data_IF_496338671637
#
_entry.id   IF_496338671637
#
_cell.length_a   1.000
_cell.length_b   1.000
_cell.length_c   1.000
_cell.angle_alpha   90.00
_cell.angle_beta   90.00
_cell.angle_gamma   90.00
#
_symmetry.space_group_name_H-M   'P 1'
#
loop_
_entity.id
_entity.type
_entity.pdbx_description
1 polymer ?
#
# COMPACT_ATOMS: atom_id res chain seq x y z
N UNK A 1 25.52 13.96 8.11
CA UNK A 1 24.52 14.26 7.63
C UNK A 1 23.90 13.07 8.66
N UNK A 2 22.48 13.53 9.61
CA UNK A 2 21.43 12.20 9.81
C UNK A 2 20.58 12.15 9.21
N UNK A 3 20.45 10.92 8.81
CA UNK A 3 19.19 9.87 7.86
C UNK A 3 18.22 9.07 8.50
N UNK A 4 17.07 9.48 9.25
CA UNK A 4 16.17 8.70 10.00
C UNK A 4 15.03 8.32 9.24
N UNK A 5 15.10 7.14 8.93
CA UNK A 5 14.14 6.17 8.37
C UNK A 5 12.64 5.75 9.56
N UNK A 6 11.54 5.80 8.98
CA UNK A 6 10.29 5.24 9.70
C UNK A 6 9.42 3.99 9.12
N UNK A 7 9.67 2.64 9.25
CA UNK A 7 9.69 1.92 8.37
C UNK A 7 7.90 0.99 9.84
N UNK A 8 7.17 1.37 9.05
CA UNK A 8 5.92 0.63 10.18
C UNK A 8 4.92 -0.61 9.26
N UNK A 9 5.70 -1.18 8.05
CA UNK A 9 5.47 -2.10 7.35
C UNK A 9 6.84 -2.78 6.35
N UNK A 10 6.62 -3.97 6.43
CA UNK A 10 7.57 -4.51 5.26
C UNK A 10 8.22 -3.49 4.32
N UNK A 11 7.33 -3.55 3.52
CA UNK A 11 6.77 -2.63 2.03
C UNK A 11 7.67 -1.00 2.27
N UNK A 12 8.02 -0.38 3.53
CA UNK A 12 8.25 0.72 3.31
C UNK A 12 9.92 0.52 3.69
N UNK A 13 10.33 -1.16 4.64
CA UNK A 13 11.89 -1.24 4.55
C UNK A 13 12.47 -1.61 3.08
N UNK A 14 11.70 -2.27 2.00
CA UNK A 14 11.98 -2.31 1.11
C UNK A 14 12.31 -1.44 -0.04
N UNK A 15 11.32 -0.17 0.36
CA UNK A 15 11.19 1.13 -0.21
C UNK A 15 12.68 1.73 -0.10
N UNK A 16 12.78 2.17 0.97
CA UNK A 16 13.76 2.99 1.77
C UNK A 16 15.16 2.45 1.47
N UNK A 17 15.49 0.61 1.20
CA UNK A 17 16.42 -0.03 1.13
C UNK A 17 16.72 0.14 -0.51
N UNK A 18 15.75 -0.22 -1.28
CA UNK A 18 15.83 0.57 -2.49
C UNK A 18 16.74 1.92 -3.08
N UNK A 19 16.08 2.98 -2.14
CA UNK A 19 16.72 3.91 -2.29
C UNK A 19 18.17 4.21 -1.81
N UNK A 20 18.74 3.53 -0.90
CA UNK A 20 19.89 3.41 -0.82
C UNK A 20 20.94 3.02 -1.72
N UNK A 21 20.17 1.55 -2.33
CA UNK A 21 20.95 0.86 -3.72
C UNK A 21 21.18 1.83 -5.02
N UNK A 22 20.21 2.53 -5.21
CA UNK A 22 20.05 3.52 -5.73
C UNK A 22 20.59 5.23 -5.93
N UNK A 23 21.82 5.16 -4.96
CA UNK A 23 22.43 6.63 -4.14
C UNK A 23 21.25 7.52 -4.23
N UNK A 24 20.29 7.40 -3.96
CA UNK A 24 18.95 8.17 -3.87
C UNK A 24 18.73 9.24 -2.15
N UNK A 25 19.75 8.60 -1.52
CA UNK A 25 20.24 9.22 -0.10
C UNK A 25 21.05 9.99 0.43
N UNK A 26 20.70 10.99 1.28
CA UNK A 26 21.53 11.89 1.32
C UNK A 26 23.12 11.27 1.81
N UNK A 27 24.49 11.20 1.88
CA UNK A 27 25.13 10.76 2.37
C UNK A 27 25.34 10.91 3.81
N UNK A 28 25.27 10.19 4.54
CA UNK A 28 25.47 10.35 6.24
C UNK A 28 24.96 9.32 6.98
N UNK A 29 24.84 9.19 8.26
CA UNK A 29 24.68 8.12 8.71
C UNK A 29 23.18 7.28 8.44
N UNK A 30 22.90 6.60 8.50
CA UNK A 30 21.42 5.88 8.21
C UNK A 30 20.91 4.80 9.29
N UNK A 31 19.85 5.56 10.11
CA UNK A 31 19.29 5.54 11.17
C UNK A 31 17.63 4.52 11.19
N UNK A 32 17.12 3.78 11.36
CA UNK A 32 16.26 2.77 10.76
C UNK A 32 15.36 2.78 12.12
N UNK A 33 13.90 2.97 12.25
CA UNK A 33 13.04 2.93 13.19
C UNK A 33 12.05 1.64 12.72
N UNK A 34 12.49 0.72 12.81
CA UNK A 34 11.72 -0.28 12.79
C UNK A 34 10.71 -1.19 13.30
N UNK A 35 9.44 -1.11 12.98
CA UNK A 35 8.34 -2.23 13.84
C UNK A 35 8.81 -3.50 14.23
N UNK A 36 8.59 -4.30 15.21
CA UNK A 36 9.06 -5.91 15.58
C UNK A 36 8.80 -6.62 14.09
N UNK A 37 9.96 -7.54 13.69
CA UNK A 37 9.68 -8.57 12.80
C UNK A 37 9.72 -7.93 11.47
N UNK A 38 10.14 -6.81 11.15
CA UNK A 38 10.54 -6.38 10.04
C UNK A 38 11.99 -6.96 9.57
N UNK A 39 12.31 -7.47 8.45
CA UNK A 39 13.43 -7.47 7.84
C UNK A 39 14.10 -6.60 7.07
N UNK A 40 14.71 -6.56 7.48
CA UNK A 40 16.11 -5.92 6.63
C UNK A 40 17.39 -6.41 6.63
N UNK A 41 18.34 -5.70 5.18
CA UNK A 41 19.78 -5.72 4.74
C UNK A 41 20.17 -5.14 6.44
N UNK A 42 20.99 -5.34 7.52
CA UNK A 42 21.90 -4.86 8.24
C UNK A 42 22.87 -3.98 7.55
N UNK A 43 23.42 -4.31 6.45
CA UNK A 43 24.72 -3.96 5.49
C UNK A 43 24.19 -2.35 5.21
N UNK A 44 22.60 -2.41 4.98
CA UNK A 44 22.50 -0.78 4.71
C UNK A 44 22.44 0.27 6.23
N UNK A 45 22.35 -0.14 7.22
CA UNK A 45 22.11 0.65 8.13
C UNK A 45 23.42 0.88 8.86
N UNK A 46 23.08 1.74 9.42
CA UNK A 46 24.71 1.99 10.39
C UNK A 46 23.97 1.65 12.07
N UNK A 47 22.80 2.54 11.84
CA UNK A 47 22.26 1.77 13.46
C UNK A 47 20.34 1.40 13.08
N UNK A 48 19.87 0.61 13.99
CA UNK A 48 18.42 0.10 13.74
C UNK A 48 18.10 0.31 14.89
N UNK A 49 16.71 0.83 15.16
CA UNK A 49 16.06 0.47 16.59
C UNK A 49 14.52 0.44 16.48
N UNK A 50 14.86 -1.64 17.21
CA UNK A 50 13.11 -1.73 17.01
C UNK A 50 12.17 -1.33 17.60
N UNK A 51 11.20 -1.49 17.73
CA UNK A 51 9.83 -1.52 18.44
C UNK A 51 9.79 -3.27 19.15
N UNK A 52 9.66 -2.71 20.64
CA UNK A 52 9.36 -3.98 21.10
C UNK A 52 8.11 -5.08 20.64
N UNK A 53 7.74 -4.21 20.11
CA UNK A 53 6.19 -4.70 19.73
C UNK A 53 5.67 -4.99 18.30
N UNK A 54 5.17 -5.64 17.83
CA UNK A 54 4.69 -5.40 15.95
C UNK A 54 3.42 -4.38 16.55
N UNK A 55 3.51 -4.09 15.31
CA UNK A 55 2.76 -2.50 15.07
C UNK A 55 0.84 -3.35 14.33
N UNK A 56 0.89 -4.54 14.25
CA UNK A 56 -0.61 -4.84 13.88
C UNK A 56 -1.74 -4.75 14.64
N UNK A 57 -2.54 -3.85 14.16
CA UNK A 57 -3.79 -3.23 14.88
C UNK A 57 -5.23 -4.05 15.12
N UNK A 58 -5.17 -5.44 14.69
CA UNK A 58 -6.32 -6.37 14.87
C UNK A 58 -6.40 -6.63 16.05
N UNK A 59 -7.35 -5.48 16.53
CA UNK A 59 -8.02 -5.51 17.88
C UNK A 59 -9.66 -5.72 17.91
N UNK A 60 -10.18 -6.72 18.16
CA UNK A 60 -11.42 -7.04 18.07
C UNK A 60 -12.33 -6.90 18.89
N UNK A 61 -12.10 -5.68 20.16
CA UNK A 61 -12.72 -4.86 20.91
C UNK A 61 -12.36 -3.87 21.25
N UNK A 62 -13.39 -2.69 21.53
CA UNK A 62 -12.87 -1.56 21.71
C UNK A 62 -11.48 -1.26 23.07
N UNK A 63 -11.84 -1.67 24.02
CA UNK A 63 -10.58 -1.91 24.88
C UNK A 63 -9.85 -2.28 24.56
N UNK A 64 -9.13 -3.75 23.94
CA UNK A 64 -8.36 -4.15 23.06
C UNK A 64 -7.76 -3.04 21.89
N UNK A 65 -8.08 -2.07 21.10
CA UNK A 65 -7.90 -1.13 20.62
C UNK A 65 -7.24 -0.40 21.68
N UNK A 66 -7.66 0.46 22.25
CA UNK A 66 -6.83 1.40 23.64
C UNK A 66 -5.92 0.64 23.70
N UNK A 67 -5.85 -0.60 24.30
CA UNK A 67 -4.47 -0.99 24.94
C UNK A 67 -3.53 -1.50 23.72
N UNK A 68 -4.17 -1.77 22.54
CA UNK A 68 -3.03 -1.75 21.69
C UNK A 68 -2.28 -0.54 21.29
N UNK A 69 -3.13 0.93 21.23
CA UNK A 69 -2.53 1.89 20.96
C UNK A 69 -1.81 2.70 21.85
N UNK A 70 -2.46 2.51 22.98
CA UNK A 70 -1.67 2.49 24.36
C UNK A 70 0.42 1.90 24.33
N UNK A 71 0.14 0.50 24.37
CA UNK A 71 1.40 -0.35 24.04
C UNK A 71 2.36 0.62 22.99
N UNK A 72 1.50 0.48 21.73
CA UNK A 72 1.89 1.06 20.55
C UNK A 72 3.34 2.19 20.93
N UNK A 73 2.23 3.37 21.53
CA UNK A 73 2.87 4.40 21.58
C UNK A 73 3.84 4.98 22.80
N UNK A 74 4.09 3.31 23.97
CA UNK A 74 4.73 3.37 24.99
C UNK A 74 6.11 2.68 24.36
N UNK A 75 5.94 1.95 23.19
CA UNK A 75 7.39 1.30 22.44
C UNK A 75 7.68 2.77 21.58
N UNK A 76 7.07 3.68 21.26
CA UNK A 76 7.28 4.77 20.22
C UNK A 76 8.10 5.61 21.32
N UNK A 77 7.45 6.23 22.56
CA UNK A 77 8.95 6.79 23.62
C UNK A 77 9.84 6.24 24.01
N UNK A 78 10.17 5.26 23.30
CA UNK A 78 11.74 4.29 24.18
C UNK A 78 12.04 4.41 22.94
N UNK A 79 11.59 4.22 21.53
CA UNK A 79 12.34 4.99 20.26
C UNK A 79 12.97 5.97 20.58
N UNK A 80 12.06 6.71 20.56
CA UNK A 80 12.45 8.18 20.78
C UNK A 80 13.16 8.67 21.84
N UNK A 81 13.28 7.75 22.86
CA UNK A 81 14.64 8.35 24.14
C UNK A 81 15.63 8.24 23.19
N UNK A 82 15.69 7.11 22.31
CA UNK A 82 17.42 6.81 21.50
C UNK A 82 17.54 8.04 20.88
N UNK A 83 16.61 8.63 20.45
CA UNK A 83 17.02 9.67 19.10
C UNK A 83 17.15 10.96 19.97
N UNK A 84 17.03 11.16 21.17
CA UNK A 84 17.11 12.44 21.85
C UNK A 84 18.63 13.52 21.53
N UNK A 85 19.08 12.92 21.45
CA UNK A 85 20.45 13.40 20.72
C UNK A 85 20.38 14.27 19.63
N UNK A 86 19.62 13.38 18.67
CA UNK A 86 19.43 14.59 17.43
C UNK A 86 18.43 15.42 17.33
N UNK A 87 17.46 15.92 18.19
CA UNK A 87 16.74 17.22 18.24
C UNK A 87 17.42 18.54 17.58
N UNK A 88 18.22 18.84 17.86
CA UNK A 88 19.00 19.71 17.28
C UNK A 88 19.83 19.43 16.07
N UNK A 89 19.94 18.72 15.76
CA UNK A 89 20.84 18.37 14.86
C UNK A 89 19.93 18.50 13.43
N UNK A 90 21.25 19.15 11.73
CA UNK A 90 20.34 18.40 10.77
C UNK A 90 19.91 17.56 10.36
N UNK A 91 18.53 17.02 10.33
CA UNK A 91 18.30 15.40 10.10
C UNK A 91 17.28 15.30 8.50
N UNK A 92 17.76 14.37 7.86
CA UNK A 92 16.83 13.88 6.93
C UNK A 92 15.39 12.91 7.35
N UNK A 93 14.35 13.26 7.10
CA UNK A 93 13.59 12.33 7.78
C UNK A 93 12.98 11.65 6.52
N UNK A 94 12.74 10.17 6.29
CA UNK A 94 12.19 9.84 5.57
C UNK A 94 10.93 8.59 5.87
N UNK A 95 10.15 9.04 5.45
CA UNK A 95 8.75 8.75 5.94
C UNK A 95 7.23 8.69 4.63
N UNK A 96 6.86 7.52 5.29
CA UNK A 96 5.67 7.15 3.93
C UNK A 96 4.65 7.69 4.21
N UNK A 97 4.08 8.09 5.66
CA UNK A 97 2.53 9.01 6.44
C UNK A 97 2.98 9.65 7.21
N UNK A 98 1.99 10.94 7.55
CA UNK A 98 2.40 11.54 8.66
C UNK A 98 1.00 11.33 10.10
N UNK A 99 0.33 9.80 9.54
CA UNK A 99 -1.07 10.03 10.71
C UNK A 99 -0.72 9.13 11.96
N UNK A 100 0.88 8.09 12.00
CA UNK A 100 1.13 7.82 12.74
C UNK A 100 1.72 8.48 13.78
N UNK A 101 1.67 8.20 15.42
CA UNK A 101 2.08 9.39 16.33
C UNK A 101 3.22 8.99 16.05
N UNK A 102 4.52 8.06 15.80
CA UNK A 102 5.73 8.44 15.20
C UNK A 102 5.89 9.32 14.63
N UNK A 103 6.02 9.01 12.90
CA UNK A 103 6.33 10.10 11.81
C UNK A 103 5.71 11.53 12.20
N UNK A 104 4.51 11.67 12.70
CA UNK A 104 3.68 12.55 13.12
C UNK A 104 4.28 13.85 13.91
N UNK A 105 4.96 12.99 14.90
CA UNK A 105 5.88 13.52 16.33
C UNK A 105 7.40 14.08 15.21
N UNK A 106 7.71 12.76 14.80
CA UNK A 106 9.08 13.64 13.94
C UNK A 106 9.28 14.36 13.16
N UNK A 107 7.94 14.30 11.53
CA UNK A 107 7.81 15.03 11.02
C UNK A 107 7.52 16.62 11.71
N UNK A 108 6.61 16.77 12.63
CA UNK A 108 5.90 18.29 12.95
C UNK A 108 6.41 18.62 14.45
N UNK A 109 7.39 18.02 14.92
CA UNK A 109 7.84 18.36 16.13
C UNK A 109 9.19 17.83 17.02
N UNK A 110 9.84 16.84 16.09
CA UNK A 110 10.66 16.78 16.53
C UNK A 110 12.35 17.12 17.09
N UNK A 111 12.66 18.15 15.64
CA UNK A 111 13.61 19.37 15.47
C UNK A 111 12.91 20.13 14.91
N UNK A 112 13.87 21.31 14.84
CA UNK A 112 13.43 22.61 14.13
C UNK A 112 13.88 22.57 12.44
N UNK A 113 15.11 21.55 12.33
CA UNK A 113 15.64 21.65 11.43
C UNK A 113 15.47 20.03 10.36
N UNK A 114 14.53 19.64 10.48
CA UNK A 114 14.18 18.85 10.04
C UNK A 114 14.09 19.05 8.48
N UNK A 115 14.08 18.29 7.51
CA UNK A 115 13.77 17.93 5.88
C UNK A 115 13.48 16.48 5.99
N UNK A 116 12.28 16.52 4.98
CA UNK A 116 11.56 15.35 4.99
C UNK A 116 11.66 14.89 3.23
N UNK A 117 11.90 13.94 3.44
CA UNK A 117 11.54 12.70 2.32
C UNK A 117 10.74 11.63 2.36
N UNK A 118 9.24 12.15 1.43
CA UNK A 118 8.21 11.04 1.41
C UNK A 118 8.66 10.14 0.46
N UNK A 119 8.07 8.82 0.72
CA UNK A 119 8.17 7.68 0.31
C UNK A 119 7.27 7.05 0.14
N UNK A 120 6.86 6.27 -1.09
CA UNK A 120 5.09 5.23 -1.25
C UNK A 120 5.52 4.71 -0.14
N UNK A 121 4.12 4.33 0.56
CA UNK A 121 2.97 3.87 1.26
C UNK A 121 2.61 2.61 0.80
N UNK A 122 2.24 3.12 -0.56
CA UNK A 122 0.88 1.81 -1.22
C UNK A 122 0.27 2.95 -1.94
N UNK A 123 -1.10 2.53 -2.03
CA UNK A 123 -2.02 3.62 -3.21
C UNK A 123 -2.07 4.78 -2.16
N UNK A 124 -2.05 4.87 -1.45
CA UNK A 124 -2.68 6.59 -0.14
C UNK A 124 -1.85 7.70 -0.92
N UNK A 125 -0.76 7.45 -1.97
CA UNK A 125 -0.19 8.69 -2.48
C UNK A 125 -0.64 9.44 -3.61
N UNK A 126 -2.17 8.91 -4.03
CA UNK A 126 -2.88 8.64 -5.24
C UNK A 126 -3.67 9.46 -5.45
N UNK A 127 -4.55 9.50 -3.82
CA UNK A 127 -5.74 9.63 -4.05
C UNK A 127 -5.96 10.50 -2.45
N UNK A 128 -7.40 11.50 -2.79
CA UNK A 128 -7.27 12.30 -1.67
C UNK A 128 -7.73 11.80 -0.06
N UNK A 129 -6.53 11.83 0.75
CA UNK A 129 -6.48 11.13 1.95
C UNK A 129 -6.10 12.62 2.95
N UNK A 130 -7.00 12.84 3.75
CA UNK A 130 -6.75 13.78 4.36
C UNK A 130 -7.39 13.59 5.66
N UNK A 131 -7.19 14.28 7.25
CA UNK A 131 -8.12 14.44 8.06
C UNK A 131 -9.20 14.41 8.35
N UNK A 132 -10.16 14.90 6.96
CA UNK A 132 -11.34 15.09 6.23
C UNK A 132 -11.75 13.18 6.44
N UNK A 133 -11.15 12.57 5.78
CA UNK A 133 -11.45 11.32 4.93
C UNK A 133 -10.88 9.47 6.72
N UNK A 134 -10.67 10.31 7.45
CA UNK A 134 -9.96 9.68 8.65
C UNK A 134 -10.92 9.80 9.80
N UNK A 135 -11.17 8.96 10.44
CA UNK A 135 -11.96 8.35 12.06
C UNK A 135 -11.76 9.69 12.63
N UNK A 136 -12.35 10.78 13.02
CA UNK A 136 -11.76 12.28 14.10
C UNK A 136 -12.07 11.71 15.63
N UNK A 137 -12.50 10.25 15.90
CA UNK A 137 -12.47 9.48 16.94
C UNK A 137 -11.09 8.71 17.20
N UNK A 138 -10.76 8.07 16.53
CA UNK A 138 -9.43 7.37 16.03
C UNK A 138 -8.36 8.40 16.12
N UNK A 139 -8.41 9.80 15.50
CA UNK A 139 -7.34 10.38 15.71
C UNK A 139 -6.98 11.45 16.98
N UNK A 140 -8.58 11.64 17.75
CA UNK A 140 -8.40 12.01 19.47
C UNK A 140 -7.90 11.50 20.02
N UNK A 141 -8.26 9.88 20.03
CA UNK A 141 -8.05 8.98 21.06
C UNK A 141 -6.33 8.77 20.67
N UNK A 142 -5.46 8.52 19.38
CA UNK A 142 -4.18 8.78 19.47
C UNK A 142 -3.89 9.83 19.73
N UNK A 143 -3.79 11.17 20.22
CA UNK A 143 -3.85 12.36 20.22
C UNK A 143 -3.83 12.35 22.13
N UNK A 144 -5.15 11.73 22.50
CA UNK A 144 -4.61 12.02 23.89
C UNK A 144 -3.95 10.76 24.47
N UNK A 145 -4.02 9.86 24.00
CA UNK A 145 -2.92 9.38 24.88
C UNK A 145 -1.40 9.01 24.60
N UNK A 146 -1.64 9.90 23.42
CA UNK A 146 0.19 10.38 22.35
C UNK A 146 0.82 11.29 23.83
N UNK A 147 -0.15 12.22 23.91
CA UNK A 147 -0.57 13.62 25.01
C UNK A 147 0.07 12.70 26.51
N UNK A 148 -0.69 11.67 27.34
CA UNK A 148 -0.38 11.25 28.49
C UNK A 148 1.28 10.77 28.67
N UNK A 149 1.34 10.14 27.35
CA UNK A 149 2.88 9.99 27.50
C UNK A 149 3.68 10.64 26.71
N UNK A 150 3.62 12.11 27.00
CA UNK A 150 4.29 13.08 26.68
C UNK A 150 5.14 13.02 24.90
N UNK A 151 4.43 12.65 24.46
CA UNK A 151 4.82 12.53 22.72
C UNK A 151 3.42 13.52 22.11
N UNK A 152 3.83 14.88 21.84
CA UNK A 152 3.03 15.59 20.45
C UNK A 152 2.52 14.91 19.53
N UNK A 153 1.12 14.91 19.38
CA UNK A 153 1.00 14.27 18.52
C UNK A 153 -0.18 15.38 17.80
N UNK A 154 0.57 16.10 16.38
CA UNK A 154 -0.42 17.35 15.96
C UNK A 154 -1.25 17.27 14.84
N UNK A 155 -2.45 17.70 14.65
CA UNK A 155 -3.51 17.92 13.77
C UNK A 155 -2.68 18.69 12.74
N UNK A 156 -2.26 17.62 11.59
CA UNK A 156 -1.94 18.11 10.33
C UNK A 156 -3.01 19.10 9.20
N UNK A 157 -2.22 19.57 7.91
CA UNK A 157 -3.10 20.33 7.15
C UNK A 157 -2.56 19.67 5.90
N UNK A 158 -3.48 19.65 5.18
CA UNK A 158 -2.90 19.06 3.32
C UNK A 158 -3.27 17.39 4.01
N UNK A 159 -2.75 17.04 2.62
CA UNK A 159 -2.42 15.37 2.45
C UNK A 159 -1.91 14.69 3.73
N UNK A 160 -2.08 13.13 3.55
CA UNK A 160 -1.65 12.00 5.17
C UNK A 160 -0.21 12.04 4.54
N UNK A 161 -0.03 12.08 2.95
CA UNK A 161 1.79 11.38 2.89
C UNK A 161 2.45 12.75 4.05
N UNK A 162 1.87 14.19 3.59
CA UNK A 162 2.98 15.34 3.79
C UNK A 162 3.40 15.97 2.90
N UNK A 163 3.53 15.22 1.67
CA UNK A 163 4.23 16.08 0.66
C UNK A 163 3.99 17.64 0.51
N UNK A 164 2.83 18.13 0.85
CA UNK A 164 2.59 19.42 0.28
C UNK A 164 3.19 20.15 1.68
N UNK A 165 4.32 19.59 2.60
CA UNK A 165 4.85 20.52 3.26
C UNK A 165 6.13 21.18 3.23
N UNK A 166 6.70 22.43 3.26
CA UNK A 166 7.34 23.17 2.94
C UNK A 166 8.97 22.56 2.61
N UNK A 167 9.17 21.57 4.22
CA UNK A 167 10.14 21.05 4.78
C UNK A 167 10.05 19.75 3.74
N UNK A 168 9.36 19.37 2.90
CA UNK A 168 9.45 18.38 2.00
C UNK A 168 10.42 18.37 0.99
N UNK A 169 11.49 17.58 0.83
CA UNK A 169 12.61 18.18 -0.47
C UNK A 169 12.57 16.99 -1.76
N UNK A 170 11.64 16.16 -1.50
CA UNK A 170 11.49 15.27 -2.06
C UNK A 170 10.20 14.18 -1.94
N UNK A 171 9.72 13.39 -2.94
CA UNK A 171 9.05 12.47 -3.06
C UNK A 171 9.13 11.26 -3.68
N UNK A 172 9.76 10.02 -3.28
CA UNK A 172 9.68 9.01 -4.78
C UNK A 172 8.75 7.66 -4.50
N UNK A 173 7.86 7.73 -5.39
CA UNK A 173 6.68 7.08 -5.71
C UNK A 173 6.92 6.22 -7.37
N UNK A 174 5.58 5.25 -7.40
CA UNK A 174 6.45 4.69 -8.21
C UNK A 174 5.53 5.06 -9.54
N UNK A 175 4.64 5.43 -9.65
CA UNK A 175 3.54 6.62 -10.55
C UNK A 175 3.86 8.08 -10.55
N UNK A 176 4.85 9.05 -10.19
CA UNK A 176 4.90 10.04 -9.61
C UNK A 176 3.68 11.39 -10.68
N UNK A 177 3.84 10.74 -11.42
CA UNK A 177 3.02 11.83 -12.65
C UNK A 177 1.41 11.32 -12.07
N UNK A 178 0.72 10.51 -11.61
CA UNK A 178 -0.39 10.20 -11.04
C UNK A 178 -0.61 10.87 -9.48
N UNK A 179 0.66 10.93 -8.70
CA UNK A 179 0.74 11.09 -7.61
C UNK A 179 -0.62 12.78 -7.55
N UNK A 180 -1.43 12.49 -5.93
CA UNK A 180 -2.09 13.62 -5.94
C UNK A 180 -1.54 14.76 -5.54
N UNK A 181 -0.57 15.03 -4.61
CA UNK A 181 0.31 15.95 -4.53
C UNK A 181 1.72 15.47 -5.64
N UNK A 182 1.57 16.20 -6.39
CA UNK A 182 3.15 16.05 -7.61
C UNK A 182 4.23 16.96 -7.30
N UNK A 183 4.33 17.64 -6.28
CA UNK A 183 5.06 18.44 -5.95
C UNK A 183 6.17 17.42 -5.78
N UNK A 184 7.39 17.69 -6.39
CA UNK A 184 8.82 16.91 -5.77
C UNK A 184 8.69 15.31 -6.02
N UNK A 185 7.88 15.44 -7.08
CA UNK A 185 7.90 14.15 -7.17
C UNK A 185 8.73 13.36 -8.38
N UNK A 186 9.47 12.36 -7.92
CA UNK A 186 10.33 11.81 -8.36
C UNK A 186 10.06 10.07 -8.61
N UNK A 187 10.47 9.05 -9.64
CA UNK A 187 10.26 7.80 -9.75
C UNK A 187 10.93 7.33 -8.42
N UNK A 188 10.36 6.48 -7.95
CA UNK A 188 10.92 5.29 -6.80
C UNK A 188 11.51 4.48 -7.84
N UNK A 189 13.37 4.08 -7.89
CA UNK A 189 13.53 3.22 -8.45
C UNK A 189 12.84 1.89 -8.44
N UNK A 190 12.52 0.65 -9.57
CA UNK A 190 11.80 -0.39 -9.33
C UNK A 190 12.72 -1.25 -10.59
N UNK A 191 12.94 -2.25 -10.33
CA UNK A 191 13.33 -3.11 -11.32
C UNK A 191 11.93 -3.69 -12.29
N UNK A 192 11.72 -3.54 -13.75
CA UNK A 192 11.34 -3.69 -14.32
C UNK A 192 11.26 -5.13 -15.07
N UNK A 193 10.07 -6.03 -14.80
CA UNK A 193 10.40 -7.25 -15.47
C UNK A 193 9.76 -7.64 -16.77
N UNK A 194 9.97 -7.98 -17.27
CA UNK A 194 10.33 -8.01 -18.63
C UNK A 194 9.92 -9.50 -18.89
N UNK A 195 8.49 -9.93 -19.37
CA UNK A 195 7.83 -11.51 -19.55
C UNK A 195 8.35 -12.06 -20.84
N UNK A 196 8.80 -13.14 -21.16
CA UNK A 196 9.35 -13.41 -22.38
C UNK A 196 7.94 -13.93 -23.21
N UNK A 197 7.22 -14.55 -22.57
CA UNK A 197 5.66 -14.80 -23.03
C UNK A 197 4.26 -14.53 -22.17
N UNK A 198 3.26 -14.22 -23.27
CA UNK A 198 2.21 -14.42 -22.26
C UNK A 198 1.35 -14.92 -22.53
N UNK A 199 0.30 -15.72 -21.20
CA UNK A 199 -0.57 -17.04 -21.78
C UNK A 199 -1.92 -16.62 -21.78
N UNK A 200 -2.54 -17.06 -22.97
CA UNK A 200 -3.95 -16.62 -22.96
C UNK A 200 -4.95 -16.86 -22.30
N UNK A 201 -5.11 -16.50 -20.95
CA UNK A 201 -5.75 -16.48 -20.08
C UNK A 201 -6.19 -15.54 -19.02
N UNK A 202 -7.05 -15.83 -18.24
CA UNK A 202 -7.36 -14.35 -17.16
C UNK A 202 -7.13 -14.73 -16.04
N UNK A 203 -6.39 -13.63 -15.36
CA UNK A 203 -6.10 -13.51 -13.99
C UNK A 203 -7.14 -12.87 -13.32
N UNK A 204 -7.63 -13.48 -11.73
CA UNK A 204 -8.88 -12.59 -11.29
C UNK A 204 -8.15 -12.66 -10.17
N UNK A 205 -8.07 -11.46 -9.09
CA UNK A 205 -7.99 -11.37 -8.17
C UNK A 205 -8.94 -11.16 -6.60
N UNK A 206 -9.06 -12.15 -6.10
CA UNK A 206 -10.19 -11.80 -5.11
C UNK A 206 -9.66 -11.10 -3.96
N UNK A 207 -11.07 -10.43 -3.36
CA UNK A 207 -11.31 -8.99 -2.56
C UNK A 207 -12.27 -9.17 -1.50
N UNK A 208 -12.48 -10.73 -0.83
CA UNK A 208 -13.60 -11.42 -0.26
C UNK A 208 -13.46 -10.04 1.24
N UNK A 209 -12.86 -9.66 1.44
CA UNK A 209 -12.67 -8.40 2.47
C UNK A 209 -13.92 -7.83 2.63
N UNK A 210 -14.34 -7.40 1.11
CA UNK A 210 -15.29 -6.89 1.18
C UNK A 210 -17.12 -7.37 1.42
N UNK A 211 -16.85 -8.53 1.66
CA UNK A 211 -17.75 -9.42 2.15
C UNK A 211 -18.25 -8.84 3.60
N UNK A 212 -17.02 -9.00 4.47
CA UNK A 212 -16.97 -8.17 5.90
C UNK A 212 -16.98 -6.99 5.98
N UNK A 213 -16.85 -5.87 5.03
CA UNK A 213 -16.70 -4.41 5.01
C UNK A 213 -18.03 -4.08 4.56
N UNK A 214 -18.74 -4.60 3.90
CA UNK A 214 -19.62 -3.94 3.09
C UNK A 214 -21.41 -4.83 3.18
N UNK A 215 -20.81 -5.95 3.72
CA UNK A 215 -22.23 -7.23 3.93
C UNK A 215 -21.56 -8.56 2.71
N UNK A 216 -21.52 -9.56 3.12
CA UNK A 216 -21.40 -10.79 2.69
C UNK A 216 -23.02 -10.37 1.46
N UNK A 217 -23.29 -10.48 1.46
CA UNK A 217 -24.71 -10.81 0.34
C UNK A 217 -24.29 -9.43 -0.68
N UNK A 218 -24.35 -8.56 -0.51
CA UNK A 218 -23.74 -7.21 -0.99
C UNK A 218 -22.97 -7.23 -2.19
N UNK A 219 -21.62 -8.17 -1.27
CA UNK A 219 -20.43 -8.39 -2.18
C UNK A 219 -21.04 -9.72 -3.02
N UNK A 220 -21.63 -10.56 -2.84
CA UNK A 220 -22.01 -11.67 -3.67
C UNK A 220 -22.09 -11.25 -4.67
N UNK A 221 -23.40 -10.56 -4.65
CA UNK A 221 -24.25 -10.19 -6.05
C UNK A 221 -23.19 -9.49 -6.73
N UNK A 222 -22.31 -8.54 -6.11
CA UNK A 222 -21.39 -7.56 -6.95
C UNK A 222 -20.46 -8.40 -7.79
N UNK A 223 -19.72 -9.73 -7.22
CA UNK A 223 -19.26 -10.32 -7.47
C UNK A 223 -20.14 -11.60 -8.65
N UNK A 224 -21.12 -11.64 -8.75
CA UNK A 224 -22.18 -12.42 -9.71
C UNK A 224 -22.06 -11.45 -10.99
N UNK A 225 -22.11 -10.03 -10.74
CA UNK A 225 -22.27 -9.22 -11.92
C UNK A 225 -20.73 -8.92 -12.41
N UNK A 226 -19.84 -8.70 -11.34
CA UNK A 226 -18.32 -8.53 -11.76
C UNK A 226 -18.22 -9.83 -12.75
N UNK A 227 -17.81 -11.13 -12.48
CA UNK A 227 -17.93 -12.72 -13.35
C UNK A 227 -18.78 -12.04 -14.67
N UNK A 228 -19.72 -12.01 -14.59
CA UNK A 228 -20.81 -12.00 -15.61
C UNK A 228 -20.62 -10.66 -16.79
N UNK A 229 -19.80 -9.55 -16.37
CA UNK A 229 -19.11 -8.58 -17.32
C UNK A 229 -17.93 -9.06 -17.54
N UNK A 230 -17.21 -10.09 -16.89
CA UNK A 230 -15.77 -10.67 -17.68
C UNK A 230 -16.16 -11.49 -18.57
N UNK A 231 -17.07 -11.83 -18.85
CA UNK A 231 -17.72 -13.26 -19.78
C UNK A 231 -18.11 -12.74 -21.11
N UNK A 232 -18.70 -11.44 -20.82
CA UNK A 232 -19.01 -10.29 -22.28
C UNK A 232 -18.07 -9.84 -22.88
N UNK A 233 -16.75 -9.67 -22.94
CA UNK A 233 -15.46 -9.45 -22.93
C UNK A 233 -15.24 -9.96 -24.43
N UNK A 234 -14.65 -9.40 -25.34
CA UNK A 234 -14.20 -10.00 -26.51
C UNK A 234 -13.35 -10.97 -25.96
N UNK A 235 -12.47 -10.59 -25.23
CA UNK A 235 -10.99 -11.66 -24.89
C UNK A 235 -11.41 -13.03 -24.49
N UNK A 236 -13.02 -13.42 -23.17
CA UNK A 236 -13.41 -14.59 -22.89
C UNK A 236 -12.68 -15.55 -23.99
N UNK A 237 -13.57 -15.30 -25.21
CA UNK A 237 -13.34 -16.51 -26.60
C UNK A 237 -12.12 -16.98 -26.97
N UNK A 238 -11.16 -16.17 -26.20
CA UNK A 238 -9.78 -16.57 -26.52
C UNK A 238 -8.96 -16.85 -25.53
N UNK A 239 -9.41 -16.95 -24.58
CA UNK A 239 -8.73 -17.46 -23.03
C UNK A 239 -8.96 -19.12 -23.05
N UNK A 240 -8.04 -19.95 -22.55
CA UNK A 240 -8.13 -21.29 -22.55
C UNK A 240 -8.60 -21.20 -20.91
N UNK A 241 -7.76 -20.72 -19.59
CA UNK A 241 -7.55 -20.90 -18.76
C UNK A 241 -7.98 -19.50 -17.65
N UNK A 242 -8.83 -19.72 -16.31
CA UNK A 242 -9.62 -19.11 -15.86
C UNK A 242 -8.55 -19.09 -14.49
N UNK A 243 -7.33 -18.23 -14.16
CA UNK A 243 -6.70 -18.45 -12.51
C UNK A 243 -7.54 -17.35 -11.62
N UNK A 244 -8.05 -18.10 -10.32
CA UNK A 244 -8.45 -17.02 -9.96
C UNK A 244 -7.87 -17.30 -8.55
N UNK A 245 -7.13 -16.23 -7.73
CA UNK A 245 -6.60 -16.41 -6.14
C UNK A 245 -7.78 -15.72 -5.31
N UNK A 246 -7.80 -16.25 -4.15
CA UNK A 246 -8.90 -15.81 -3.08
C UNK A 246 -7.82 -14.92 -2.42
N UNK A 247 -8.56 -13.88 -1.83
CA UNK A 247 -7.68 -12.68 -0.79
C UNK A 247 -7.70 -13.72 0.53
N UNK A 248 -6.99 -13.38 1.38
CA UNK A 248 -6.50 -14.20 2.24
C UNK A 248 -7.36 -13.75 3.78
N UNK A 249 -8.26 -12.66 3.58
CA UNK A 249 -8.88 -12.06 4.53
C UNK A 249 -10.26 -12.28 4.01
N UNK A 250 -11.44 -12.85 4.68
CA UNK A 250 -12.63 -12.56 4.35
C UNK A 250 -13.27 -13.76 3.69
N UNK A 251 -14.63 -14.19 3.66
CA UNK A 251 -15.31 -15.48 3.35
C UNK A 251 -14.86 -16.05 2.34
N UNK A 252 -13.93 -16.83 2.13
CA UNK A 252 -13.75 -17.46 0.54
C UNK A 252 -14.83 -18.52 -0.25
N UNK A 253 -15.04 -18.07 -0.92
CA UNK A 253 -16.43 -18.92 -2.03
C UNK A 253 -15.70 -20.44 -2.36
N UNK A 254 -16.51 -21.21 -2.36
CA UNK A 254 -15.83 -22.71 -2.79
C UNK A 254 -15.36 -22.60 -4.44
N UNK A 255 -14.72 -23.20 -4.39
CA UNK A 255 -13.76 -23.64 -6.01
C UNK A 255 -15.07 -24.01 -6.86
N UNK A 256 -16.01 -24.61 -6.62
CA UNK A 256 -17.29 -25.30 -7.15
C UNK A 256 -18.00 -24.04 -7.86
N UNK A 257 -18.50 -22.79 -7.65
CA UNK A 257 -18.88 -21.37 -7.91
C UNK A 257 -18.37 -20.85 -9.18
N UNK A 258 -16.50 -20.71 -9.07
CA UNK A 258 -16.07 -20.39 -9.74
C UNK A 258 -16.38 -21.69 -11.07
N UNK A 259 -16.18 -22.51 -10.98
CA UNK A 259 -16.13 -23.57 -12.02
C UNK A 259 -17.23 -23.81 -12.70
N UNK A 260 -19.24 -23.60 -11.98
CA UNK A 260 -19.47 -23.27 -12.73
C UNK A 260 -19.83 -21.78 -13.23
N UNK A 261 -19.31 -21.25 -12.79
CA UNK A 261 -19.38 -19.69 -13.42
C UNK A 261 -18.90 -19.73 -14.48
N UNK A 262 -17.53 -20.35 -15.10
CA UNK A 262 -16.74 -20.65 -15.81
C UNK A 262 -17.07 -21.54 -16.63
N UNK A 263 -17.77 -22.75 -16.81
CA UNK A 263 -17.85 -24.16 -16.86
C UNK A 263 -17.54 -24.55 -18.54
N UNK A 264 -17.19 -23.79 -19.43
CA UNK A 264 -16.70 -23.68 -20.37
C UNK A 264 -15.20 -23.01 -20.42
N UNK A 265 -14.59 -23.60 -19.53
CA UNK A 265 -12.84 -22.83 -19.40
C UNK A 265 -11.91 -23.54 -18.11
N UNK A 266 -10.96 -23.83 -18.18
CA UNK A 266 -10.09 -24.40 -17.24
C UNK A 266 -10.43 -23.69 -16.12
N UNK A 267 -10.74 -23.56 -14.88
CA UNK A 267 -10.69 -22.83 -13.61
C UNK A 267 -9.16 -23.76 -12.97
N UNK A 268 -8.24 -23.09 -12.59
CA UNK A 268 -7.31 -23.06 -11.15
C UNK A 268 -7.54 -22.21 -10.01
N UNK A 269 -7.72 -22.62 -8.97
CA UNK A 269 -7.50 -22.01 -8.10
C UNK A 269 -6.24 -22.23 -7.25
N UNK A 270 -5.64 -20.56 -7.04
CA UNK A 270 -4.41 -20.23 -6.38
C UNK A 270 -3.92 -20.14 -4.89
N UNK A 271 -4.24 -21.36 -4.28
CA UNK A 271 -4.46 -21.75 -2.94
C UNK A 271 -3.17 -21.69 -2.40
N UNK A 272 -2.20 -20.33 -2.24
CA UNK A 272 -0.94 -19.95 -2.00
C UNK A 272 -0.52 -18.83 -1.14
N UNK A 273 0.07 -19.11 -0.22
CA UNK A 273 1.19 -17.85 0.72
C UNK A 273 1.71 -16.93 -0.54
N UNK A 274 2.19 -16.99 -1.54
CA UNK A 274 2.52 -16.31 -2.69
C UNK A 274 1.98 -14.97 -2.28
N UNK A 275 2.74 -13.56 -3.02
CA UNK A 275 1.76 -12.27 -3.66
C UNK A 275 0.83 -12.76 -4.74
N UNK A 276 -0.04 -12.12 -5.11
CA UNK A 276 -0.42 -11.74 -5.90
C UNK A 276 0.32 -11.34 -7.75
N UNK A 277 1.20 -10.29 -7.14
CA UNK A 277 2.40 -10.03 -8.11
C UNK A 277 3.31 -10.89 -7.91
N UNK A 278 3.95 -11.97 -7.02
CA UNK A 278 4.87 -13.21 -7.39
C UNK A 278 4.23 -14.12 -8.19
N UNK A 279 3.39 -14.37 -8.05
CA UNK A 279 2.26 -15.09 -8.76
C UNK A 279 2.33 -14.79 -10.64
N UNK A 280 2.00 -13.51 -10.65
CA UNK A 280 1.58 -12.99 -11.88
C UNK A 280 3.25 -13.23 -12.01
N UNK A 281 3.87 -12.78 -12.28
CA UNK A 281 6.06 -12.58 -12.66
C UNK A 281 6.28 -13.63 -13.08
N UNK A 282 5.71 -15.03 -11.76
CA UNK A 282 6.83 -15.97 -11.77
C UNK A 282 6.15 -16.97 -12.56
N UNK A 283 4.81 -17.39 -12.61
CA UNK A 283 3.97 -18.33 -12.94
C UNK A 283 3.11 -18.11 -13.89
N UNK A 284 2.10 -16.85 -13.80
CA UNK A 284 1.11 -17.04 -14.75
C UNK A 284 0.98 -16.20 -15.82
N UNK A 285 1.65 -15.39 -16.11
CA UNK A 285 1.51 -14.12 -16.86
C UNK A 285 0.55 -13.77 -18.13
N UNK A 286 -0.92 -14.00 -17.22
CA UNK A 286 -1.93 -13.71 -17.59
C UNK A 286 -2.05 -12.44 -18.55
N UNK A 287 -2.38 -12.77 -19.92
CA UNK A 287 -3.07 -11.48 -21.00
C UNK A 287 -3.66 -10.26 -20.29
N UNK A 288 -4.55 -11.36 -19.60
CA UNK A 288 -5.51 -10.37 -18.63
C UNK A 288 -6.11 -10.16 -17.32
N UNK A 289 -5.90 -9.35 -16.75
CA UNK A 289 -5.48 -9.00 -15.16
C UNK A 289 -7.23 -8.53 -14.79
N UNK A 290 -7.85 -9.22 -13.68
CA UNK A 290 -9.17 -8.47 -13.07
C UNK A 290 -9.48 -8.48 -12.20
N UNK A 291 -9.99 -7.38 -11.12
CA UNK A 291 -9.95 -7.10 -10.10
C UNK A 291 -11.36 -6.20 -9.69
N UNK A 292 -11.39 -5.99 -8.63
CA UNK A 292 -12.43 -4.76 -8.22
C UNK A 292 -11.31 -3.61 -7.71
N UNK A 293 -10.60 -3.26 -6.83
CA UNK A 293 -10.03 -1.86 -7.47
C UNK A 293 -8.57 -2.44 -6.25
N UNK A 294 -8.05 -3.66 -6.58
CA UNK A 294 -7.31 -4.52 -5.68
C UNK A 294 -5.76 -3.38 -6.31
N UNK A 295 -5.11 -2.79 -5.51
CA UNK A 295 -3.90 -2.36 -5.69
C UNK A 295 -2.69 -2.98 -6.50
N UNK A 296 -2.92 -4.67 -6.14
CA UNK A 296 -2.33 -5.69 -7.10
C UNK A 296 -2.04 -5.11 -8.28
N UNK A 297 -3.39 -4.84 -8.94
CA UNK A 297 -3.22 -3.95 -10.83
C UNK A 297 -2.52 -3.12 -10.94
N UNK A 298 -2.37 -1.94 -10.14
CA UNK A 298 -1.30 -1.12 -9.95
C UNK A 298 0.19 -1.70 -9.71
N UNK A 299 0.66 -2.38 -9.26
CA UNK A 299 1.45 -2.77 -8.89
C UNK A 299 1.95 -3.49 -9.97
N UNK A 300 1.25 -5.01 -10.43
CA UNK A 300 1.79 -5.54 -11.55
C UNK A 300 1.95 -4.39 -12.87
N UNK A 301 1.28 -3.30 -12.86
CA UNK A 301 0.90 -2.79 -14.35
C UNK A 301 2.71 -1.71 -13.98
N UNK A 302 2.45 -1.26 -12.77
CA UNK A 302 4.10 -0.47 -12.43
C UNK A 302 5.32 -1.01 -12.56
N UNK A 303 5.43 -2.52 -12.30
CA UNK A 303 6.67 -2.94 -12.74
C UNK A 303 7.23 -3.81 -14.25
N UNK A 304 5.67 -3.83 -14.48
CA UNK A 304 5.91 -3.99 -16.50
C UNK A 304 6.76 -3.19 -16.53
N UNK A 305 7.88 -3.58 -17.73
CA UNK A 305 8.03 -2.45 -18.86
C UNK A 305 6.96 -2.00 -19.86
N UNK A 306 7.21 -0.51 -20.40
CA UNK A 306 6.49 -0.17 -21.27
C UNK A 306 5.63 -0.93 -22.18
N UNK A 307 6.82 -1.49 -22.93
CA UNK A 307 6.03 -2.38 -23.59
C UNK A 307 5.62 -3.67 -23.61
N UNK A 308 5.54 -4.30 -22.92
CA UNK A 308 4.93 -5.18 -22.28
C UNK A 308 3.76 -5.19 -21.74
N UNK A 309 3.47 -4.06 -20.93
CA UNK A 309 2.34 -3.42 -20.63
C UNK A 309 0.94 -3.36 -21.27
N UNK A 310 1.81 -2.53 -23.08
CA UNK A 310 0.86 -2.78 -23.69
C UNK A 310 0.07 -3.83 -24.33
N UNK A 311 0.69 -4.86 -23.84
CA UNK A 311 0.08 -6.42 -24.45
C UNK A 311 -0.75 -6.70 -23.18
N UNK A 312 -0.70 -6.40 -21.86
CA UNK A 312 -1.91 -6.56 -20.76
C UNK A 312 -2.96 -5.65 -20.52
N UNK A 313 -4.37 -6.67 -20.34
CA UNK A 313 -5.03 -5.95 -20.36
C UNK A 313 -6.00 -5.45 -19.01
N UNK A 314 -5.70 -4.76 -18.43
CA UNK A 314 -6.02 -4.70 -16.56
C UNK A 314 -8.00 -4.25 -16.99
N UNK A 315 -8.76 -5.04 -16.26
CA UNK A 315 -9.81 -4.90 -16.01
C UNK A 315 -9.85 -4.55 -14.43
N UNK A 316 -11.17 -3.41 -14.24
CA UNK A 316 -11.13 -3.09 -13.18
C UNK A 316 -12.88 -3.02 -12.96
N UNK A 317 -13.34 -3.30 -11.53
CA UNK A 317 -14.89 -2.95 -11.44
C UNK A 317 -15.09 -2.45 -9.82
N UNK A 318 -14.90 -1.24 -9.66
CA UNK A 318 -15.02 -0.59 -8.05
C UNK A 318 -16.05 -0.97 -7.38
N UNK A 319 -16.05 -1.26 -6.48
CA UNK A 319 -17.72 -1.97 -5.52
C UNK A 319 -17.96 -0.58 -4.90
N UNK A 320 -17.60 0.68 -5.03
CA UNK A 320 -17.94 2.06 -4.23
C UNK A 320 -17.49 3.19 -5.23
N UNK A 321 -18.19 4.44 -4.69
CA UNK A 321 -17.15 5.32 -5.35
C UNK A 321 -15.87 5.28 -4.54
N UNK A 322 -14.80 4.80 -5.35
CA UNK A 322 -13.45 4.26 -4.72
C UNK A 322 -12.50 5.35 -5.29
N UNK A 323 -11.72 5.98 -4.35
CA UNK A 323 -11.02 7.68 -4.51
C UNK A 323 -9.81 6.75 -5.39
N UNK A 324 -9.57 5.17 -5.67
CA UNK A 324 -8.59 5.22 -6.89
C UNK A 324 -9.38 5.02 -7.96
N UNK A 325 -10.77 5.73 -8.77
CA UNK A 325 -10.99 5.53 -9.66
C UNK A 325 -10.39 6.57 -10.30
N UNK A 326 -10.05 7.87 -10.46
CA UNK A 326 -9.13 8.50 -11.05
C UNK A 326 -7.95 8.31 -11.60
N UNK A 327 -7.16 7.26 -10.42
CA UNK A 327 -5.58 7.00 -10.94
C UNK A 327 -6.05 5.46 -11.56
N UNK A 328 -6.99 4.91 -11.95
CA UNK A 328 -7.49 3.55 -12.65
C UNK A 328 -7.51 4.61 -14.27
N UNK A 329 -8.52 5.20 -14.20
CA UNK A 329 -8.96 5.92 -15.36
C UNK A 329 -7.84 6.27 -16.00
N UNK A 330 -6.55 7.06 -15.39
CA UNK A 330 -5.56 7.83 -15.94
C UNK A 330 -4.40 6.74 -16.29
N UNK A 331 -4.60 5.17 -15.47
CA UNK A 331 -3.78 3.98 -16.29
C UNK A 331 -4.44 3.46 -17.69
N UNK A 332 -5.19 3.63 -17.99
CA UNK A 332 -6.31 3.36 -19.06
C UNK A 332 -6.55 1.91 -18.74
N UNK A 333 -7.30 1.30 -17.08
CA UNK A 333 -7.75 0.53 -17.19
C UNK A 333 -9.33 0.36 -17.43
N UNK A 334 -9.96 -0.97 -17.65
CA UNK A 334 -10.98 -1.06 -18.82
C UNK A 334 -12.02 -1.21 -17.62
N UNK A 335 -12.98 -0.33 -17.36
CA UNK A 335 -13.96 -0.59 -16.14
C UNK A 335 -15.11 -1.38 -16.76
N UNK A 336 -15.57 -2.07 -15.58
CA UNK A 336 -16.59 -3.04 -16.45
C UNK A 336 -17.85 -2.91 -16.12
N UNK A 337 -18.22 -1.84 -15.19
CA UNK A 337 -19.40 -1.24 -14.49
C UNK A 337 -19.02 0.16 -15.30
N UNK A 338 -19.08 0.45 -16.08
CA UNK A 338 -18.85 1.43 -16.69
C UNK A 338 -20.62 2.25 -16.49
N UNK A 339 -21.77 1.92 -16.08
CA UNK A 339 -22.88 2.73 -15.87
C UNK A 339 -22.73 2.95 -14.25
N UNK A 340 -21.72 3.03 -13.76
CA UNK A 340 -22.18 3.16 -11.93
C UNK A 340 -20.97 4.42 -11.69
N UNK A 341 -20.09 4.61 -13.00
CA UNK A 341 -19.31 5.57 -12.51
C UNK A 341 -19.08 7.19 -12.54
#
# INVERSE_FOLDING_TARGET
>A
MKNLFVALGQHHVQNFENLIENNLVVEGERILLAGSGLIYDALKWDRVIKAEQSFNNNADSAFSQVAAINSKILSYKKMLSHLSFLKNEPITLYVCYIEDVLTNYLFLSFGKNTQAVIVEDGTLNYYDHSLKNISRLKFLLKQTIAQTHGIPFKKYKGHSSGAEYKHVISQFLTLPKHAFVQKNAKKLPMEKESLPNFSKSLYIIGQESYGTLLGQKFFETALDDFLAQLKKQPFYKEIDTVYYKPHRNGKQLPETFFKSVFSDKEVVFLLTEQTSETLYFKELHAQHIAGFDSSTLINIYAKLDDQEREKVSFYVNPLKNDELIPLFKNLGFQFLNKDRL
#
